data_IF_002206403389
#
_entry.id   IF_002206403389
#
_cell.length_a   1.000
_cell.length_b   1.000
_cell.length_c   1.000
_cell.angle_alpha   90.00
_cell.angle_beta   90.00
_cell.angle_gamma   90.00
#
_symmetry.space_group_name_H-M   'P 1'
#
loop_
_entity.id
_entity.type
_entity.pdbx_description
1 polymer ?
#
# COMPACT_ATOMS: atom_id res chain seq x y z
N UNK A 1 -3.02 -11.84 -3.05
CA UNK A 1 -3.65 -11.34 -1.61
C UNK A 1 -3.38 -9.98 -2.51
N UNK A 2 -4.41 -8.93 -2.24
CA UNK A 2 -4.20 -7.99 -2.88
C UNK A 2 -3.25 -6.63 -1.76
N UNK A 3 -2.74 -6.13 -1.43
CA UNK A 3 -2.53 -5.36 -1.08
C UNK A 3 -2.98 -3.95 -0.61
N UNK A 4 -3.17 -3.45 0.26
CA UNK A 4 -3.97 -2.08 0.76
C UNK A 4 -2.83 -0.66 -0.12
N UNK A 5 -3.63 0.12 0.17
CA UNK A 5 -2.72 1.37 -0.56
C UNK A 5 -1.19 1.76 0.55
N UNK A 6 -1.28 1.40 2.02
CA UNK A 6 -0.55 1.37 2.61
C UNK A 6 0.65 0.60 2.31
N UNK A 7 0.36 -0.94 2.68
CA UNK A 7 0.99 -2.13 1.87
C UNK A 7 1.75 -1.96 1.05
N UNK A 8 1.20 -0.95 -0.43
CA UNK A 8 1.80 -0.52 -1.43
C UNK A 8 3.11 0.07 -1.32
N UNK A 9 2.94 1.09 -1.11
CA UNK A 9 4.23 2.10 -0.52
C UNK A 9 4.66 1.80 0.81
N UNK A 10 4.04 1.69 2.10
CA UNK A 10 4.82 1.35 3.92
C UNK A 10 4.93 0.22 3.81
N UNK A 11 4.63 -0.48 3.47
CA UNK A 11 4.87 -2.10 3.53
C UNK A 11 6.54 -2.80 2.77
N UNK A 12 6.87 -2.30 3.02
CA UNK A 12 8.03 -2.45 1.50
C UNK A 12 9.42 -1.59 2.05
N UNK A 13 10.83 -2.16 1.99
CA UNK A 13 11.91 -1.85 2.62
C UNK A 13 12.75 -1.72 1.32
N UNK A 14 12.87 -0.57 1.11
CA UNK A 14 13.59 -0.02 -0.43
C UNK A 14 15.67 -0.80 0.13
N UNK A 15 15.86 -1.23 -1.39
CA UNK A 15 17.08 -1.67 -1.03
C UNK A 15 18.20 -0.59 -1.40
N UNK A 16 18.82 -0.16 -0.72
CA UNK A 16 19.52 1.06 -1.21
C UNK A 16 20.77 1.14 -1.93
N UNK A 17 21.18 1.80 -2.64
CA UNK A 17 22.23 1.64 -3.35
C UNK A 17 23.57 1.41 -2.97
N UNK A 18 24.78 1.66 -3.24
CA UNK A 18 25.68 1.71 -2.18
C UNK A 18 26.15 3.55 -1.68
N UNK A 19 26.30 3.96 -0.83
CA UNK A 19 27.29 5.67 -0.62
C UNK A 19 27.30 6.21 -1.65
N UNK A 20 26.78 7.29 -2.20
CA UNK A 20 27.43 7.66 -2.91
C UNK A 20 27.70 7.46 -4.32
N UNK A 21 26.55 6.69 -4.57
CA UNK A 21 26.43 6.43 -6.10
C UNK A 21 25.61 7.20 -7.12
N UNK A 22 25.97 7.76 -7.99
CA UNK A 22 26.04 8.59 -9.11
C UNK A 22 24.82 8.08 -9.93
N UNK A 23 24.28 7.24 -10.16
CA UNK A 23 23.87 6.74 -11.52
C UNK A 23 22.92 5.14 -10.69
N UNK A 24 21.71 5.11 -9.86
CA UNK A 24 20.79 4.50 -9.73
C UNK A 24 20.00 3.69 -10.90
N UNK A 25 20.53 2.79 -11.19
CA UNK A 25 19.44 2.00 -12.60
C UNK A 25 18.62 1.29 -11.85
N UNK A 26 18.20 1.29 -10.60
CA UNK A 26 17.29 -0.24 -10.41
C UNK A 26 16.41 0.36 -8.49
N UNK A 27 14.94 0.10 -8.79
CA UNK A 27 14.50 0.45 -8.06
C UNK A 27 13.90 -1.07 -7.47
N UNK A 28 14.74 -1.59 -5.96
CA UNK A 28 14.62 -2.78 -5.96
C UNK A 28 14.10 -2.56 -4.14
N UNK A 29 12.77 -3.44 -4.17
CA UNK A 29 12.27 -3.00 -2.51
C UNK A 29 12.06 -4.89 -1.81
N UNK A 30 12.19 -4.87 -0.65
CA UNK A 30 11.72 -6.09 0.03
C UNK A 30 10.59 -6.06 0.94
N UNK A 31 9.72 -7.19 0.83
CA UNK A 31 9.28 -7.07 2.11
C UNK A 31 8.88 -8.60 2.96
N UNK A 32 9.17 -8.50 3.81
CA UNK A 32 9.03 -9.39 4.97
C UNK A 32 7.62 -9.78 5.22
N UNK A 33 6.80 -11.05 5.43
CA UNK A 33 5.54 -11.12 5.68
C UNK A 33 5.20 -12.82 6.30
N UNK A 34 4.09 -12.77 6.89
CA UNK A 34 3.93 -14.46 7.22
C UNK A 34 2.67 -14.71 6.24
N UNK A 35 3.53 -16.26 5.50
CA UNK A 35 1.96 -16.41 4.17
C UNK A 35 1.38 -17.76 4.69
N UNK A 36 0.42 -18.45 4.17
CA UNK A 36 -0.08 -19.56 4.52
C UNK A 36 0.52 -20.31 3.16
N UNK A 37 0.76 -21.61 4.34
CA UNK A 37 0.38 -22.26 3.27
C UNK A 37 -0.64 -23.21 2.32
N UNK A 38 -0.80 -23.27 1.01
CA UNK A 38 -2.17 -23.86 0.50
C UNK A 38 -2.23 -25.11 0.76
N UNK A 39 -3.31 -25.61 1.69
CA UNK A 39 -3.76 -26.90 1.86
C UNK A 39 -4.47 -27.53 0.93
N UNK A 40 -4.56 -28.27 -0.08
CA UNK A 40 -5.23 -28.83 -1.59
C UNK A 40 -6.41 -29.56 -1.27
N UNK A 41 -5.97 -29.62 0.15
CA UNK A 41 -7.58 -30.71 1.09
C UNK A 41 -7.91 -30.32 2.53
N UNK A 42 -8.13 -29.01 2.47
CA UNK A 42 -8.45 -28.76 3.50
C UNK A 42 -7.44 -28.02 4.89
N UNK A 43 -7.72 -27.16 5.86
CA UNK A 43 -6.94 -26.80 6.70
C UNK A 43 -5.96 -27.81 7.20
N UNK A 44 -4.49 -27.09 6.49
CA UNK A 44 -3.34 -27.91 7.06
C UNK A 44 -3.49 -27.52 8.79
N UNK A 45 -3.89 -28.62 9.59
CA UNK A 45 -4.19 -28.71 11.14
C UNK A 45 -2.43 -28.81 11.63
N UNK A 46 -2.20 -28.02 12.49
CA UNK A 46 -0.82 -28.46 13.20
C UNK A 46 -0.37 -29.79 13.25
N UNK A 47 -0.12 -30.41 11.67
CA UNK A 47 -0.02 -32.19 12.42
C UNK A 47 0.87 -32.45 13.06
N UNK A 48 0.36 -32.99 13.46
CA UNK A 48 0.91 -33.68 15.76
C UNK A 48 2.29 -33.82 15.24
N UNK A 49 3.69 -33.53 14.91
CA UNK A 49 5.22 -34.21 14.07
C UNK A 49 5.69 -33.73 15.76
N UNK A 50 6.21 -34.75 16.68
CA UNK A 50 6.30 -34.79 18.04
C UNK A 50 7.88 -34.08 17.74
N UNK A 51 8.59 -33.88 16.41
CA UNK A 51 9.79 -33.29 16.49
C UNK A 51 9.88 -31.39 16.71
N UNK A 52 10.32 -31.13 17.52
CA UNK A 52 10.31 -29.55 18.10
C UNK A 52 11.14 -28.79 17.08
N UNK A 53 11.90 -29.21 16.07
CA UNK A 53 12.72 -28.80 14.59
C UNK A 53 11.62 -28.75 13.97
N UNK A 54 10.42 -29.40 13.69
CA UNK A 54 9.77 -29.49 12.53
C UNK A 54 8.77 -28.08 11.27
N UNK A 55 9.55 -27.37 11.01
CA UNK A 55 8.71 -26.54 10.24
C UNK A 55 7.79 -26.70 8.97
N UNK A 56 6.75 -27.66 9.27
CA UNK A 56 5.77 -27.46 8.60
C UNK A 56 4.57 -27.49 9.37
N UNK A 57 4.51 -25.66 10.06
CA UNK A 57 3.56 -25.09 10.61
C UNK A 57 3.20 -24.43 8.89
N UNK A 58 1.34 -24.11 9.39
CA UNK A 58 0.72 -23.42 8.32
C UNK A 58 1.01 -22.23 7.92
N UNK A 59 1.76 -21.57 8.53
CA UNK A 59 2.20 -20.66 8.00
C UNK A 59 4.02 -20.38 8.15
N UNK A 60 4.40 -19.56 6.93
CA UNK A 60 5.58 -19.55 7.50
C UNK A 60 6.52 -18.41 6.84
N UNK A 61 7.58 -17.78 7.61
CA UNK A 61 8.02 -16.33 7.02
C UNK A 61 8.55 -16.23 5.44
N UNK A 62 7.74 -15.39 4.44
CA UNK A 62 7.99 -15.34 3.32
C UNK A 62 8.85 -13.81 3.03
N UNK A 63 9.46 -14.29 1.93
CA UNK A 63 10.26 -12.84 1.09
C UNK A 63 10.13 -12.91 0.30
N UNK A 64 9.50 -11.90 -0.10
CA UNK A 64 9.17 -11.16 -1.68
C UNK A 64 9.94 -9.91 -2.01
N UNK A 65 10.08 -10.09 -3.11
CA UNK A 65 11.21 -9.09 -3.83
C UNK A 65 10.02 -8.75 -5.07
N UNK A 66 10.31 -7.26 -5.27
CA UNK A 66 9.79 -6.11 -6.20
C UNK A 66 11.21 -5.23 -7.09
N UNK A 67 11.29 -5.83 -8.37
CA UNK A 67 11.96 -5.29 -9.40
C UNK A 67 11.28 -4.28 -10.22
N UNK A 68 11.46 -3.18 -10.04
CA UNK A 68 10.73 -2.52 -10.88
C UNK A 68 11.25 -1.06 -11.59
N UNK A 69 10.89 -1.22 -13.15
CA UNK A 69 11.44 -0.22 -14.24
C UNK A 69 10.92 0.85 -14.30
N UNK A 70 10.83 1.84 -13.93
CA UNK A 70 9.81 3.30 -13.65
C UNK A 70 9.80 3.67 -15.03
N UNK A 71 10.90 3.46 -16.25
CA UNK A 71 10.68 4.05 -17.98
C UNK A 71 9.82 3.42 -18.98
N UNK A 72 9.87 1.33 -18.43
CA UNK A 72 9.26 0.70 -19.09
C UNK A 72 7.64 0.47 -18.40
N UNK A 73 7.47 0.25 -17.53
CA UNK A 73 6.90 -0.09 -16.43
C UNK A 73 6.32 -1.28 -16.21
N UNK A 74 7.45 -2.17 -16.23
CA UNK A 74 7.59 -3.71 -16.17
C UNK A 74 7.97 -3.80 -14.08
N UNK A 75 7.36 -4.67 -13.65
CA UNK A 75 7.36 -5.11 -12.22
C UNK A 75 7.74 -7.11 -12.67
N UNK A 76 8.75 -7.39 -11.88
CA UNK A 76 9.29 -8.46 -11.64
C UNK A 76 8.55 -8.57 -9.86
N UNK A 77 7.94 -9.84 -9.81
CA UNK A 77 7.64 -10.22 -8.13
C UNK A 77 8.14 -11.42 -8.32
N UNK A 78 9.30 -11.56 -7.16
CA UNK A 78 9.54 -12.68 -6.54
C UNK A 78 9.62 -13.06 -5.26
N UNK A 79 9.42 -14.46 -4.90
CA UNK A 79 8.42 -15.02 -3.74
C UNK A 79 9.52 -16.22 -3.82
N UNK A 80 10.25 -15.87 -1.91
CA UNK A 80 11.42 -17.05 -2.45
C UNK A 80 11.31 -18.01 -1.69
N UNK A 81 9.99 -18.68 -1.44
CA UNK A 81 9.53 -19.61 -0.64
C UNK A 81 8.97 -20.55 -1.87
N UNK A 82 8.17 -20.38 -3.15
CA UNK A 82 7.96 -20.72 -4.19
C UNK A 82 8.87 -21.32 -5.35
N UNK A 83 9.83 -19.94 -5.35
CA UNK A 83 10.57 -19.51 -6.61
C UNK A 83 10.01 -19.33 -7.45
N UNK A 84 8.98 -18.60 -7.55
CA UNK A 84 8.25 -18.18 -8.11
C UNK A 84 8.38 -16.59 -8.35
N UNK A 85 8.17 -16.08 -9.66
CA UNK A 85 8.86 -15.16 -10.45
C UNK A 85 6.95 -14.72 -11.32
N UNK A 86 7.28 -13.60 -10.96
CA UNK A 86 5.94 -13.14 -11.81
C UNK A 86 6.03 -11.54 -12.56
N UNK A 87 5.78 -11.41 -13.70
CA UNK A 87 5.71 -10.52 -14.27
C UNK A 87 5.01 -9.62 -14.73
N UNK A 88 4.48 -8.40 -14.36
CA UNK A 88 3.48 -7.96 -14.24
C UNK A 88 3.71 -6.07 -14.74
N UNK A 89 3.01 -5.12 -14.61
CA UNK A 89 3.61 -3.59 -14.60
C UNK A 89 2.92 -2.92 -13.33
N UNK A 90 3.54 -1.66 -13.31
CA UNK A 90 3.01 -0.67 -12.20
C UNK A 90 1.74 -0.76 -11.71
N UNK A 91 1.27 -0.74 -12.86
CA UNK A 91 -0.52 -0.16 -12.82
C UNK A 91 -1.19 -1.35 -12.36
N UNK A 92 -0.58 -2.40 -12.73
CA UNK A 92 -1.16 -3.67 -11.88
C UNK A 92 -0.74 -3.75 -10.34
N UNK A 93 0.26 -3.24 -9.85
CA UNK A 93 0.85 -3.11 -8.75
C UNK A 93 0.52 -1.61 -7.74
N UNK A 94 0.24 -0.68 -8.27
CA UNK A 94 -0.20 0.12 -8.46
C UNK A 94 1.45 1.17 -7.70
N UNK A 95 2.31 0.31 -7.21
CA UNK A 95 3.58 0.95 -6.97
C UNK A 95 4.28 0.93 -7.98
N UNK A 96 4.93 2.51 -8.54
CA UNK A 96 6.15 2.98 -9.73
C UNK A 96 4.89 4.42 -10.78
N UNK A 97 3.53 4.00 -10.34
CA UNK A 97 2.81 4.92 -11.12
C UNK A 97 2.68 6.23 -10.68
N UNK A 98 2.67 7.46 -11.41
CA UNK A 98 2.68 8.54 -11.26
C UNK A 98 1.77 9.12 -10.13
N UNK A 99 1.93 9.90 -8.99
CA UNK A 99 0.98 10.31 -8.11
C UNK A 99 0.17 11.34 -9.47
N UNK A 100 -1.40 11.42 -8.76
CA UNK A 100 -2.33 11.92 -9.25
C UNK A 100 -2.39 13.81 -8.38
N UNK A 101 -2.15 14.62 -9.28
CA UNK A 101 -1.98 15.95 -8.31
C UNK A 101 -3.73 16.55 -8.08
N UNK A 102 -4.52 16.22 -7.05
CA UNK A 102 -5.96 16.63 -7.10
C UNK A 102 -5.69 17.83 -5.27
N UNK A 103 -6.53 18.88 -5.73
CA UNK A 103 -6.83 20.27 -4.51
C UNK A 103 -5.14 20.17 -3.88
N UNK A 104 -4.38 20.71 -5.01
CA UNK A 104 -2.89 20.60 -3.94
C UNK A 104 -2.40 19.42 -3.45
N UNK A 105 -2.46 18.04 -3.59
CA UNK A 105 -2.39 17.16 -2.67
C UNK A 105 -1.85 16.56 -3.77
N UNK A 106 -1.11 15.16 -3.52
CA UNK A 106 -0.55 13.87 -4.88
C UNK A 106 -0.85 13.09 -4.06
N UNK A 107 -2.03 11.64 -4.76
CA UNK A 107 -2.76 11.12 -4.93
C UNK A 107 -2.31 9.75 -5.40
N UNK A 108 -1.10 9.11 -4.73
CA UNK A 108 -0.30 8.03 -4.72
C UNK A 108 -1.57 6.69 -5.06
N UNK A 109 -1.38 5.78 -6.25
CA UNK A 109 -2.07 4.98 -6.52
C UNK A 109 -2.20 3.59 -5.71
N UNK A 110 -3.13 2.72 -5.03
CA UNK A 110 -2.62 1.19 -4.83
C UNK A 110 -3.13 0.41 -5.77
N UNK A 111 -2.99 -0.92 -5.69
CA UNK A 111 -3.57 -1.48 -6.74
C UNK A 111 -4.75 -2.00 -6.84
N UNK A 112 -4.67 -2.00 -7.86
CA UNK A 112 -5.93 -1.94 -8.94
C UNK A 112 -6.85 -3.34 -8.12
N UNK A 113 -8.28 -3.60 -8.22
CA UNK A 113 -9.12 -4.51 -8.29
C UNK A 113 -9.56 -5.21 -8.96
N UNK A 114 -10.53 -4.80 -9.55
CA UNK A 114 -11.52 -5.67 -10.12
C UNK A 114 -11.56 -4.95 -11.97
N UNK A 115 -11.64 -3.81 -11.94
CA UNK A 115 -11.58 -2.64 -13.37
C UNK A 115 -10.65 -1.97 -13.86
N UNK A 116 -9.47 -2.34 -13.47
CA UNK A 116 -7.75 -2.26 -13.76
C UNK A 116 -7.59 -0.58 -13.16
N UNK A 117 -8.54 0.03 -12.52
CA UNK A 117 -8.19 1.48 -11.69
C UNK A 117 -8.02 1.57 -10.26
N UNK A 118 -7.62 2.01 -9.66
CA UNK A 118 -7.14 2.14 -8.24
C UNK A 118 -8.16 2.66 -7.68
N UNK A 119 -8.71 1.93 -6.46
CA UNK A 119 -9.89 2.11 -5.54
C UNK A 119 -9.15 2.58 -4.34
N UNK A 120 -7.92 2.54 -4.07
CA UNK A 120 -7.17 3.22 -2.95
C UNK A 120 -6.28 4.58 -3.10
N UNK A 121 -6.29 5.56 -2.86
CA UNK A 121 -4.95 6.37 -2.40
C UNK A 121 -4.44 6.92 -1.58
N UNK A 122 -2.97 6.84 -1.16
CA UNK A 122 -2.18 7.05 -0.30
C UNK A 122 -1.99 8.33 -0.58
N UNK A 123 -2.17 9.48 0.47
CA UNK A 123 -2.22 10.89 -0.01
C UNK A 123 -1.03 11.92 0.88
N UNK A 124 -0.42 12.56 -0.04
CA UNK A 124 0.55 13.44 0.43
C UNK A 124 0.48 14.67 0.36
N UNK A 125 1.28 15.36 1.24
CA UNK A 125 0.96 17.61 1.18
C UNK A 125 2.10 17.55 -0.25
N UNK A 126 2.95 16.99 -0.32
CA UNK A 126 4.48 17.53 -1.20
C UNK A 126 4.70 16.61 -2.20
N UNK A 127 5.02 16.84 -3.54
CA UNK A 127 5.52 15.71 -4.19
C UNK A 127 6.78 15.00 -3.68
N UNK A 128 6.80 13.77 -3.43
CA UNK A 128 7.95 13.21 -3.48
C UNK A 128 7.99 11.91 -4.79
N UNK A 129 9.39 11.48 -3.98
CA UNK A 129 10.23 10.26 -5.35
C UNK A 129 9.00 8.64 -4.78
N UNK A 130 8.94 8.41 -3.12
CA UNK A 130 8.53 7.77 -2.77
C UNK A 130 7.73 8.07 -1.71
N UNK A 131 6.44 8.29 -1.54
CA UNK A 131 5.84 8.38 -0.06
C UNK A 131 6.32 7.75 1.27
N UNK A 132 6.63 8.33 2.05
CA UNK A 132 7.46 7.79 3.31
C UNK A 132 5.89 8.01 4.31
N UNK A 133 6.01 7.83 5.37
CA UNK A 133 5.33 7.76 6.55
C UNK A 133 4.64 8.99 7.09
N UNK A 134 6.19 9.73 6.96
CA UNK A 134 6.22 11.32 7.27
C UNK A 134 5.45 12.17 6.19
N UNK A 135 5.60 11.63 5.28
CA UNK A 135 4.81 12.43 3.80
C UNK A 135 3.11 12.22 3.86
N UNK A 136 2.90 11.84 4.59
CA UNK A 136 1.44 11.10 4.29
C UNK A 136 0.30 11.93 5.27
N UNK A 137 -0.35 12.60 4.67
CA UNK A 137 -1.41 13.33 5.23
C UNK A 137 -2.78 13.07 4.96
N UNK A 138 -3.18 11.85 4.55
CA UNK A 138 -4.50 11.12 4.50
C UNK A 138 -4.28 10.19 3.55
N UNK A 139 -5.87 9.66 3.28
CA UNK A 139 -6.34 8.03 2.51
C UNK A 139 -6.97 7.86 1.75
N UNK A 140 -7.42 8.07 0.83
CA UNK A 140 -8.43 7.90 0.12
C UNK A 140 -9.53 6.58 -0.26
N UNK A 141 -10.35 5.96 0.04
CA UNK A 141 -10.94 4.70 -0.71
C UNK A 141 -12.35 5.31 -1.56
N UNK A 142 -12.30 4.59 -2.37
CA UNK A 142 -13.59 4.30 -3.45
C UNK A 142 -14.14 2.85 -3.07
N UNK A 143 -15.72 3.37 -2.42
CA UNK A 143 -16.74 2.46 -2.42
C UNK A 143 -17.64 2.62 -3.12
N UNK A 144 -18.69 2.03 -2.58
CA UNK A 144 -20.28 2.30 -3.38
C UNK A 144 -21.01 2.32 -2.61
N UNK A 145 -21.98 3.31 -2.70
CA UNK A 145 -22.75 4.29 -2.08
C UNK A 145 -24.01 3.46 -2.22
N UNK A 146 -25.29 4.10 -1.34
CA UNK A 146 -26.49 3.72 -1.83
C UNK A 146 -27.25 3.30 -2.91
N UNK A 147 -27.60 1.93 -3.92
CA UNK A 147 -28.43 1.99 -5.12
C UNK A 147 -26.76 1.70 -5.96
N UNK A 148 -25.46 1.58 -5.44
CA UNK A 148 -24.23 1.34 -6.59
C UNK A 148 -23.46 2.22 -6.87
N UNK A 149 -24.05 3.56 -6.59
CA UNK A 149 -23.21 4.33 -6.86
C UNK A 149 -21.83 4.78 -6.48
N UNK A 150 -20.49 5.10 -6.89
CA UNK A 150 -19.03 5.42 -6.54
C UNK A 150 -19.40 6.60 -5.63
N UNK A 151 -18.60 6.06 -4.36
CA UNK A 151 -18.86 6.67 -3.53
C UNK A 151 -17.11 6.83 -2.24
N UNK A 152 -16.91 8.24 -2.18
CA UNK A 152 -15.58 7.83 -1.45
C UNK A 152 -15.66 7.55 0.00
N UNK A 153 -14.74 7.59 0.83
CA UNK A 153 -14.29 8.14 2.13
C UNK A 153 -12.96 8.83 2.16
N UNK A 154 -12.38 8.98 3.30
CA UNK A 154 -11.54 9.93 3.05
C UNK A 154 -10.86 9.81 4.79
N UNK A 155 -9.53 9.09 4.99
CA UNK A 155 -8.99 9.60 6.27
C UNK A 155 -8.04 10.87 6.20
N UNK A 156 -7.55 11.24 7.33
CA UNK A 156 -6.79 12.38 7.70
C UNK A 156 -6.30 12.61 9.35
N UNK A 157 -4.56 13.54 8.87
CA UNK A 157 -4.48 13.21 9.87
C UNK A 157 -3.55 12.07 11.22
N UNK A 158 -2.58 11.69 10.26
CA UNK A 158 -1.87 10.55 10.82
C UNK A 158 -1.63 10.52 12.23
N UNK A 159 -1.90 9.77 13.26
CA UNK A 159 -1.13 9.87 14.48
C UNK A 159 -1.42 8.42 15.08
N UNK A 160 -0.33 7.97 16.03
CA UNK A 160 -0.11 6.13 16.23
C UNK A 160 -1.19 5.68 16.63
N UNK A 161 -2.22 6.60 17.75
CA UNK A 161 -3.18 5.87 17.99
C UNK A 161 -4.39 6.00 17.88
N UNK A 162 -4.49 6.59 16.83
CA UNK A 162 -5.80 6.71 15.08
C UNK A 162 -6.84 6.17 15.84
N UNK A 163 -8.02 6.59 16.21
CA UNK A 163 -9.56 5.73 16.15
C UNK A 163 -8.89 5.14 15.15
N UNK A 164 -9.07 5.64 13.71
CA UNK A 164 -9.36 5.04 12.10
C UNK A 164 -8.78 4.49 11.87
N UNK A 165 -8.56 3.66 10.80
CA UNK A 165 -8.16 2.97 9.50
C UNK A 165 -7.46 1.72 10.35
N UNK A 166 -6.76 0.58 9.32
CA UNK A 166 -6.19 -0.65 9.35
C UNK A 166 -5.18 -0.19 8.46
N UNK A 167 -3.70 -0.71 8.99
CA UNK A 167 -2.30 -1.24 8.86
C UNK A 167 -1.61 -0.54 9.33
N UNK A 168 -0.52 0.40 9.17
CA UNK A 168 0.89 0.75 9.41
C UNK A 168 0.70 2.24 10.01
N UNK A 169 0.02 3.24 9.46
CA UNK A 169 -0.93 4.38 9.87
C UNK A 169 -2.22 3.92 10.19
N UNK A 170 -2.48 4.99 11.62
CA UNK A 170 -3.68 4.91 12.20
C UNK A 170 -4.04 6.72 11.77
N UNK A 171 -5.53 7.26 11.91
CA UNK A 171 -6.02 8.26 11.45
C UNK A 171 -6.83 9.03 13.16
N UNK A 172 -6.98 10.32 12.91
CA UNK A 172 -7.37 10.93 13.59
C UNK A 172 -8.96 11.22 13.16
N UNK A 173 -9.01 11.56 12.13
CA UNK A 173 -10.18 11.84 11.37
C UNK A 173 -10.58 10.81 10.75
N UNK A 174 -11.91 10.40 10.02
CA UNK A 174 -12.40 10.08 8.82
C UNK A 174 -13.90 10.33 8.98
N UNK A 175 -14.12 10.63 7.55
CA UNK A 175 -15.05 10.92 6.54
C UNK A 175 -15.62 10.25 5.93
N UNK A 176 -16.92 9.81 5.71
CA UNK A 176 -17.69 8.88 4.32
C UNK A 176 -18.30 9.77 3.21
N UNK A 177 -18.67 9.27 2.89
CA UNK A 177 -20.49 10.08 1.99
C UNK A 177 -19.61 11.14 0.80
N UNK A 178 -18.28 11.07 0.45
CA UNK A 178 -17.79 11.97 -1.04
C UNK A 178 -18.20 11.35 -2.40
N UNK A 179 -18.75 12.26 -2.94
CA UNK A 179 -19.87 12.05 -3.79
C UNK A 179 -18.22 11.60 -5.20
N UNK A 180 -17.43 12.19 -5.26
CA UNK A 180 -15.81 12.37 -5.75
C UNK A 180 -14.46 12.20 -4.82
N UNK A 181 -13.68 11.81 -5.44
CA UNK A 181 -12.14 11.99 -5.07
C UNK A 181 -11.82 13.23 -4.47
N UNK A 182 -11.68 14.15 -5.26
CA UNK A 182 -11.86 15.40 -5.60
C UNK A 182 -11.97 16.20 -4.08
N UNK A 183 -13.54 15.39 -3.54
CA UNK A 183 -14.30 16.54 -2.88
C UNK A 183 -13.77 15.61 -1.16
N UNK A 184 -13.21 14.62 -1.29
CA UNK A 184 -12.04 14.17 -0.27
C UNK A 184 -10.72 14.66 0.05
N UNK A 185 -10.50 14.72 -1.10
CA UNK A 185 -9.15 15.59 -1.39
C UNK A 185 -9.00 16.68 -0.70
N UNK A 186 -9.88 17.59 -0.89
CA UNK A 186 -10.35 18.79 -0.36
C UNK A 186 -10.50 18.60 1.15
N UNK A 187 -11.41 17.73 1.45
CA UNK A 187 -11.75 17.68 3.06
C UNK A 187 -10.24 17.23 3.81
N UNK A 188 -9.63 16.57 3.12
CA UNK A 188 -8.62 16.31 3.93
C UNK A 188 -7.59 17.80 3.69
N UNK A 189 -7.34 18.36 2.70
CA UNK A 189 -6.91 19.93 2.81
C UNK A 189 -7.10 20.81 4.10
N UNK A 190 -8.78 20.92 4.38
CA UNK A 190 -9.27 21.01 4.94
C UNK A 190 -9.08 20.95 6.65
N UNK A 191 -8.78 19.57 6.98
CA UNK A 191 -8.19 18.99 8.03
C UNK A 191 -6.82 19.16 8.67
N UNK A 192 -6.21 19.40 7.41
CA UNK A 192 -4.69 19.32 7.82
C UNK A 192 -4.02 21.04 7.99
N UNK A 193 -4.96 22.28 7.56
CA UNK A 193 -4.77 23.55 7.66
C UNK A 193 -5.55 23.61 8.72
N UNK A 194 -7.02 23.10 9.71
CA UNK A 194 -7.69 23.30 10.93
C UNK A 194 -6.40 22.41 12.23
N UNK A 195 -5.30 22.19 11.77
CA UNK A 195 -4.56 21.16 12.70
C UNK A 195 -3.28 22.33 12.60
N UNK A 196 -2.70 22.73 12.23
CA UNK A 196 -1.23 23.92 11.90
C UNK A 196 -1.90 24.99 12.76
N UNK A 197 -3.26 25.62 12.59
CA UNK A 197 -3.72 26.83 13.01
C UNK A 197 -3.92 26.22 15.00
N UNK A 198 -4.33 25.16 15.26
CA UNK A 198 -4.28 24.38 16.46
C UNK A 198 -3.05 24.74 17.18
N UNK A 199 -2.00 24.62 16.47
CA UNK A 199 -0.68 24.81 17.44
C UNK A 199 -0.06 26.02 18.07
#
# INVERSE_FOLDING_TARGET
MNLSVQDTYLGWRELGHEQGCVRPSWTVDIREDEHYRSSYEGAVERHSCQNEDCDHSGTYPRTTVRVVCLVCHTVHVISGESGSTRTTSTRATGFGEKARKVAGLYLWPGQPWFDNEPHEFLVTQGRCHRPQASDVVGEIHEGRGPRGGKQFSALALPVPNGTYGIGTLRWMRAKEGFASCSAAAKWIVKQTSESEEAK
#
